data_IF_228987956567
#
_entry.id   IF_228987956567
#
_cell.length_a   1.000
_cell.length_b   1.000
_cell.length_c   1.000
_cell.angle_alpha   90.00
_cell.angle_beta   90.00
_cell.angle_gamma   90.00
#
_symmetry.space_group_name_H-M   'P 1'
#
loop_
_entity.id
_entity.type
_entity.pdbx_description
1 polymer ?
#
# COMPACT_ATOMS: atom_id res chain seq x y z
N UNK A 1 -21.71 12.82 -16.41
CA UNK A 1 -20.62 13.22 -15.54
C UNK A 1 -19.31 12.34 -16.56
N UNK A 2 -18.15 13.02 -16.41
CA UNK A 2 -17.21 12.72 -17.11
C UNK A 2 -15.90 13.88 -16.42
N UNK A 3 -14.87 12.83 -16.55
CA UNK A 3 -13.21 13.68 -15.90
C UNK A 3 -12.58 13.75 -16.72
N UNK A 4 -12.36 14.79 -17.45
CA UNK A 4 -11.43 15.44 -18.88
C UNK A 4 -9.62 15.86 -18.05
N UNK A 5 -9.26 15.18 -18.86
CA UNK A 5 -7.20 15.92 -18.76
C UNK A 5 -7.52 17.11 -20.19
N UNK A 6 -7.03 18.09 -19.60
CA UNK A 6 -6.81 19.44 -20.62
C UNK A 6 -5.22 19.13 -21.18
N UNK A 7 -4.94 19.71 -22.36
CA UNK A 7 -3.74 19.75 -22.85
C UNK A 7 -2.79 20.62 -21.89
N UNK A 8 -3.02 21.58 -20.95
CA UNK A 8 -2.43 21.50 -20.56
C UNK A 8 -2.13 21.35 -18.75
N UNK A 9 -3.02 20.43 -18.69
CA UNK A 9 -2.55 19.01 -17.97
C UNK A 9 -3.61 19.04 -16.75
N UNK A 10 -4.35 19.89 -16.55
CA UNK A 10 -5.39 20.75 -15.54
C UNK A 10 -6.47 19.40 -15.84
N UNK A 11 -7.10 18.77 -14.52
CA UNK A 11 -8.36 17.84 -14.58
C UNK A 11 -9.60 18.73 -14.29
N UNK A 12 -10.15 18.94 -15.01
CA UNK A 12 -12.16 18.78 -15.26
C UNK A 12 -13.04 17.85 -14.85
N UNK A 13 -13.81 18.02 -13.79
CA UNK A 13 -14.94 17.37 -13.98
C UNK A 13 -15.82 17.90 -14.47
N UNK A 14 -16.58 16.88 -15.13
CA UNK A 14 -17.74 18.07 -16.39
C UNK A 14 -19.09 17.19 -15.67
N UNK A 15 -20.09 18.23 -15.56
CA UNK A 15 -21.17 17.95 -14.97
C UNK A 15 -22.04 18.71 -15.77
N UNK A 16 -23.48 18.07 -16.51
CA UNK A 16 -23.85 18.75 -17.21
C UNK A 16 -26.04 18.25 -17.01
N UNK A 17 -26.61 19.44 -17.02
CA UNK A 17 -28.31 19.25 -16.73
C UNK A 17 -28.97 20.11 -17.91
N UNK A 18 -29.86 19.60 -18.42
CA UNK A 18 -30.62 19.64 -19.38
C UNK A 18 -32.07 20.46 -18.88
N UNK A 19 -32.12 21.61 -19.24
CA UNK A 19 -33.14 22.75 -19.07
C UNK A 19 -34.47 22.19 -20.06
N UNK A 20 -35.51 21.79 -19.61
CA UNK A 20 -36.79 21.72 -20.43
C UNK A 20 -37.63 23.20 -19.84
N UNK A 21 -38.34 23.25 -21.15
CA UNK A 21 -39.97 23.60 -20.80
C UNK A 21 -41.00 23.04 -19.92
N UNK A 22 -42.19 23.70 -19.64
CA UNK A 22 -42.96 22.71 -19.24
C UNK A 22 -43.98 21.50 -19.72
N UNK A 23 -43.52 21.92 -21.13
CA UNK A 23 -43.72 20.42 -21.80
C UNK A 23 -42.69 19.30 -22.21
N UNK A 24 -41.60 19.40 -21.06
CA UNK A 24 -40.49 18.69 -21.84
C UNK A 24 -39.73 19.33 -23.34
N UNK A 25 -39.51 19.79 -23.74
CA UNK A 25 -39.12 20.28 -24.65
C UNK A 25 -37.63 21.34 -23.93
N UNK A 26 -36.52 20.49 -24.87
CA UNK A 26 -35.49 20.96 -25.16
C UNK A 26 -35.38 22.50 -24.99
N UNK A 27 -35.12 22.87 -23.83
CA UNK A 27 -34.29 24.72 -23.80
C UNK A 27 -33.01 24.85 -23.78
N UNK A 28 -32.30 24.24 -22.84
CA UNK A 28 -30.58 24.48 -22.73
C UNK A 28 -30.06 23.52 -21.76
N UNK A 29 -28.51 23.48 -22.04
CA UNK A 29 -27.54 22.60 -21.46
C UNK A 29 -27.01 23.35 -20.01
N UNK A 30 -27.22 23.70 -18.83
CA UNK A 30 -26.10 23.81 -18.10
C UNK A 30 -24.75 22.87 -18.03
N UNK A 31 -23.83 23.65 -18.15
CA UNK A 31 -22.36 22.57 -17.91
C UNK A 31 -21.65 23.46 -16.68
N UNK A 32 -21.50 22.32 -15.79
CA UNK A 32 -20.25 22.69 -14.83
C UNK A 32 -18.91 22.39 -14.89
N UNK A 33 -18.24 22.94 -15.14
CA UNK A 33 -16.63 22.73 -15.35
C UNK A 33 -15.89 23.03 -13.93
N UNK A 34 -15.94 21.96 -13.19
CA UNK A 34 -15.00 22.13 -11.84
C UNK A 34 -13.13 21.46 -12.23
N UNK A 35 -12.49 22.49 -11.87
CA UNK A 35 -11.16 21.86 -11.64
C UNK A 35 -11.06 21.07 -10.39
N UNK A 36 -9.92 19.93 -10.53
CA UNK A 36 -9.90 18.57 -9.56
C UNK A 36 -8.58 18.69 -9.88
N UNK A 37 -7.80 19.30 -10.41
CA UNK A 37 -6.37 18.86 -10.40
C UNK A 37 -5.55 18.52 -8.91
N UNK A 38 -6.41 19.47 -8.23
CA UNK A 38 -5.67 19.03 -6.78
C UNK A 38 -6.05 17.77 -6.02
N UNK A 39 -7.29 17.53 -6.32
CA UNK A 39 -8.06 16.31 -5.76
C UNK A 39 -6.84 15.15 -6.87
N UNK A 40 -6.90 15.53 -8.10
CA UNK A 40 -6.50 14.49 -8.60
C UNK A 40 -4.59 13.80 -8.17
N UNK A 41 -4.50 15.20 -7.83
CA UNK A 41 -2.72 14.93 -7.50
C UNK A 41 -2.58 14.70 -6.47
N UNK A 42 -3.57 14.65 -5.16
CA UNK A 42 -3.77 14.13 -3.95
C UNK A 42 -3.82 12.91 -3.52
N UNK A 43 -4.96 12.31 -4.76
CA UNK A 43 -5.61 10.69 -5.22
C UNK A 43 -3.70 10.26 -5.60
N UNK A 44 -3.35 10.42 -6.45
CA UNK A 44 -1.71 9.86 -6.59
C UNK A 44 -0.98 10.01 -5.54
N UNK A 45 -1.07 11.05 -4.93
CA UNK A 45 0.06 10.74 -3.83
C UNK A 45 -0.54 9.45 -2.65
N UNK A 46 -1.75 9.67 -2.37
CA UNK A 46 -2.03 8.80 -1.49
C UNK A 46 -2.18 7.22 -1.69
N UNK A 47 -2.33 7.17 -2.78
CA UNK A 47 -1.70 5.88 -3.94
C UNK A 47 -0.69 5.88 -3.82
N UNK A 48 0.56 6.34 -4.28
CA UNK A 48 1.71 6.12 -4.02
C UNK A 48 1.96 5.96 -2.38
N UNK A 49 1.70 6.66 -1.66
CA UNK A 49 2.18 6.76 0.11
C UNK A 49 1.27 5.15 0.34
N UNK A 50 0.46 4.48 0.28
CA UNK A 50 -0.33 3.26 0.63
C UNK A 50 0.52 1.99 0.01
N UNK A 51 0.69 2.18 -1.16
CA UNK A 51 2.06 1.18 -2.27
C UNK A 51 3.28 1.07 -1.30
N UNK A 52 3.99 2.26 -0.97
CA UNK A 52 4.79 2.43 -0.04
C UNK A 52 5.27 2.21 1.25
N UNK A 53 4.15 2.11 1.68
CA UNK A 53 3.57 1.78 3.11
C UNK A 53 3.33 0.05 3.30
N UNK A 54 2.59 -0.20 2.23
CA UNK A 54 2.52 -1.66 1.41
C UNK A 54 4.22 -2.49 1.47
N UNK A 55 5.00 -1.86 1.05
CA UNK A 55 6.28 -2.34 0.94
C UNK A 55 7.30 -2.47 1.67
N UNK A 56 7.08 -1.32 2.87
CA UNK A 56 8.01 -1.05 4.09
C UNK A 56 7.17 -2.22 5.12
N UNK A 57 6.04 -2.56 5.38
CA UNK A 57 5.30 -3.25 6.21
C UNK A 57 5.81 -4.90 5.17
N UNK A 58 5.56 -5.41 4.35
CA UNK A 58 6.16 -6.73 3.95
C UNK A 58 7.89 -6.94 4.15
N UNK A 59 8.01 -5.35 4.16
CA UNK A 59 9.95 -5.39 4.86
C UNK A 59 9.77 -5.86 6.36
N UNK A 60 9.49 -5.61 6.74
CA UNK A 60 9.45 -5.53 8.77
C UNK A 60 8.82 -7.02 8.54
N UNK A 61 7.46 -7.51 8.02
CA UNK A 61 7.27 -8.72 8.34
C UNK A 61 8.27 -9.82 7.71
N UNK A 62 9.58 -9.70 6.87
CA UNK A 62 10.45 -10.67 6.22
C UNK A 62 11.07 -10.65 7.04
N UNK A 63 11.59 -9.46 7.75
CA UNK A 63 12.92 -9.23 8.75
C UNK A 63 12.22 -10.05 9.67
N UNK A 64 10.87 -9.57 10.52
CA UNK A 64 10.74 -10.56 11.96
C UNK A 64 10.79 -11.71 11.87
N UNK A 65 10.34 -12.42 10.27
CA UNK A 65 10.81 -14.10 10.08
C UNK A 65 11.81 -14.91 10.09
N UNK A 66 12.96 -13.82 9.74
CA UNK A 66 14.53 -13.79 9.93
C UNK A 66 14.89 -14.42 10.86
N UNK A 67 14.36 -13.20 12.23
CA UNK A 67 14.81 -12.70 13.36
C UNK A 67 14.14 -13.67 14.29
N UNK A 68 13.09 -14.29 14.19
CA UNK A 68 12.55 -15.59 14.69
C UNK A 68 13.04 -16.79 14.66
N UNK A 69 13.50 -17.04 13.06
CA UNK A 69 14.35 -18.07 12.34
C UNK A 69 15.51 -18.21 13.27
N UNK A 70 16.37 -17.20 13.31
CA UNK A 70 17.53 -17.10 14.06
C UNK A 70 17.48 -17.71 15.65
N UNK A 71 16.59 -16.92 16.14
CA UNK A 71 16.40 -17.36 17.62
C UNK A 71 16.05 -18.81 17.72
N UNK A 72 15.16 -19.01 16.67
CA UNK A 72 15.28 -20.99 17.10
C UNK A 72 16.33 -21.77 16.57
N UNK A 73 17.15 -21.01 15.86
CA UNK A 73 18.28 -21.74 15.33
C UNK A 73 19.25 -21.80 16.40
N UNK A 74 19.40 -20.41 17.11
CA UNK A 74 20.35 -20.22 18.58
C UNK A 74 19.89 -21.16 19.47
N UNK A 75 18.03 -21.40 19.90
CA UNK A 75 17.77 -22.50 20.73
C UNK A 75 18.64 -24.06 20.72
N UNK A 76 18.36 -24.16 19.43
CA UNK A 76 18.64 -25.63 18.71
C UNK A 76 20.31 -26.19 19.15
N UNK A 77 20.76 -25.00 18.35
CA UNK A 77 22.12 -24.52 18.85
C UNK A 77 23.04 -25.10 19.95
N UNK A 78 22.16 -24.37 21.47
CA UNK A 78 22.57 -24.38 22.37
C UNK A 78 22.32 -25.80 23.01
N UNK A 79 21.06 -26.74 22.58
CA UNK A 79 20.81 -27.68 23.14
C UNK A 79 21.88 -28.69 22.35
N UNK A 80 22.37 -28.69 21.50
CA UNK A 80 23.36 -29.67 20.51
C UNK A 80 25.09 -29.23 21.71
N UNK A 81 25.18 -28.17 21.65
CA UNK A 81 26.52 -27.87 22.52
C UNK A 81 26.46 -28.40 23.87
N UNK A 82 25.24 -28.17 24.91
CA UNK A 82 25.09 -28.84 26.18
C UNK A 82 25.02 -30.43 26.12
N UNK A 83 24.72 -31.05 24.83
CA UNK A 83 24.75 -32.57 24.38
C UNK A 83 25.96 -32.80 24.31
N UNK A 84 26.37 -32.36 23.22
CA UNK A 84 28.35 -32.36 22.54
C UNK A 84 29.18 -32.57 24.11
N UNK A 85 29.10 -31.27 25.10
CA UNK A 85 30.28 -31.00 26.09
C UNK A 85 29.66 -32.15 27.42
N UNK A 86 28.33 -32.74 27.41
CA UNK A 86 28.13 -33.95 28.42
C UNK A 86 28.62 -35.18 27.89
N UNK A 87 29.24 -35.29 26.36
CA UNK A 87 29.49 -36.67 26.14
C UNK A 87 31.23 -36.63 26.37
N UNK A 88 31.58 -35.09 25.85
CA UNK A 88 32.84 -34.82 26.32
C UNK A 88 33.51 -34.93 27.41
N UNK A 89 32.97 -35.06 28.40
CA UNK A 89 32.99 -34.89 29.89
C UNK A 89 32.96 -36.27 30.30
N UNK A 90 32.16 -37.18 29.87
CA UNK A 90 31.51 -38.84 30.01
C UNK A 90 33.39 -39.61 29.21
N UNK A 91 33.90 -39.52 28.20
CA UNK A 91 34.51 -39.45 28.12
C UNK A 91 35.87 -39.19 28.09
N UNK A 92 36.42 -38.05 28.72
CA UNK A 92 37.74 -37.71 29.53
C UNK A 92 37.67 -38.39 31.05
N UNK A 93 36.47 -38.80 31.55
CA UNK A 93 36.69 -39.78 33.17
C UNK A 93 36.60 -41.14 32.73
N UNK A 94 36.76 -41.77 31.27
CA UNK A 94 36.90 -43.10 31.10
C UNK A 94 38.34 -43.06 30.78
#
# INVERSE_FOLDING_TARGET
>A
MAEIQTESGHWLYLSSYSILDDKGKFLHTIIIATDITDLKITQKRLLQSEKELKNRVKELEDFYDMAVGRELKMKELKSEIAKLNKRLSEEKEN
#
